data_IF_187034203646
#
_entry.id   IF_187034203646
#
_cell.length_a   1.000
_cell.length_b   1.000
_cell.length_c   1.000
_cell.angle_alpha   90.00
_cell.angle_beta   90.00
_cell.angle_gamma   90.00
#
_symmetry.space_group_name_H-M   'P 1'
#
loop_
_entity.id
_entity.type
_entity.pdbx_description
1 polymer ?
#
# COMPACT_ATOMS: atom_id res chain seq x y z
N UNK A 1 -7.15 -2.41 14.85
CA UNK A 1 -7.36 -3.89 13.68
C UNK A 1 -6.81 -4.58 13.33
N UNK A 2 -6.53 -5.79 13.09
CA UNK A 2 -5.38 -6.95 12.68
C UNK A 2 -5.97 -7.69 11.88
N UNK A 3 -5.96 -8.02 10.65
CA UNK A 3 -6.74 -9.33 9.86
C UNK A 3 -5.33 -9.85 9.80
N UNK A 4 -5.50 -11.37 9.88
CA UNK A 4 -4.54 -12.43 9.34
C UNK A 4 -5.06 -12.87 8.45
N UNK A 5 -3.99 -13.30 7.39
CA UNK A 5 -4.18 -14.63 6.47
C UNK A 5 -2.99 -15.39 6.56
N UNK A 6 -2.74 -16.75 5.95
CA UNK A 6 -2.30 -17.54 6.06
C UNK A 6 -0.31 -16.88 6.34
N UNK A 7 -0.02 -16.26 5.34
CA UNK A 7 1.48 -15.28 4.85
C UNK A 7 1.22 -14.30 4.71
N UNK A 8 0.09 -13.71 5.53
CA UNK A 8 -0.31 -11.87 5.46
C UNK A 8 -1.34 -11.22 6.18
N UNK A 9 -0.18 -10.41 6.80
CA UNK A 9 -0.82 -9.69 8.00
C UNK A 9 -1.59 -8.30 7.21
N UNK A 10 -2.49 -8.01 7.61
CA UNK A 10 -2.59 -6.25 7.80
C UNK A 10 -3.00 -5.94 8.88
N UNK A 11 -2.70 -4.19 8.83
CA UNK A 11 -2.87 -3.67 10.01
C UNK A 11 -3.11 -2.34 9.83
N UNK A 12 -3.82 -1.80 10.75
CA UNK A 12 -4.53 -0.44 10.58
C UNK A 12 -3.99 -0.05 11.40
N UNK A 13 -3.36 1.84 11.07
CA UNK A 13 -3.28 2.41 12.56
C UNK A 13 -4.16 3.33 12.84
N UNK A 14 -4.70 3.28 13.85
CA UNK A 14 -6.23 3.46 14.56
C UNK A 14 -6.21 5.09 14.66
N UNK A 15 -5.10 5.85 15.02
CA UNK A 15 -5.02 7.41 14.60
C UNK A 15 -5.46 7.44 13.54
N UNK A 16 -4.97 7.02 12.56
CA UNK A 16 -5.32 7.16 10.76
C UNK A 16 -6.36 6.59 10.51
N UNK A 17 -7.46 6.12 11.00
CA UNK A 17 -8.85 5.47 10.90
C UNK A 17 -9.16 5.88 9.60
N UNK A 18 -10.16 5.08 8.86
CA UNK A 18 -10.92 5.47 7.86
C UNK A 18 -10.28 4.54 6.75
N UNK A 19 -9.99 3.72 7.06
CA UNK A 19 -9.51 2.85 5.95
C UNK A 19 -9.92 1.24 6.56
N UNK A 20 -10.12 1.08 5.08
CA UNK A 20 -10.55 -1.04 5.57
C UNK A 20 -9.44 -1.28 4.43
N UNK A 21 -8.26 -2.50 4.48
CA UNK A 21 -7.94 -3.32 3.31
C UNK A 21 -8.57 -5.10 3.41
N UNK A 22 -8.79 -4.57 2.28
CA UNK A 22 -9.36 -5.84 1.13
C UNK A 22 -8.38 -6.47 0.31
N UNK A 23 -7.91 -7.68 0.83
CA UNK A 23 -7.00 -8.52 -0.18
C UNK A 23 -7.65 -10.21 -0.16
N UNK A 24 -6.49 -10.10 -1.55
CA UNK A 24 -7.26 -11.50 -1.58
C UNK A 24 -5.98 -12.48 -1.81
N UNK A 25 -5.79 -13.71 -0.91
CA UNK A 25 -4.74 -14.20 -1.39
C UNK A 25 -5.13 -15.66 -1.49
N UNK A 26 -4.58 -16.09 -2.83
CA UNK A 26 -4.92 -17.58 -3.55
C UNK A 26 -3.67 -18.12 -3.82
N UNK A 27 -3.71 -19.68 -3.13
CA UNK A 27 -2.14 -20.32 -3.48
C UNK A 27 -1.19 -19.84 -3.23
N UNK A 28 -1.00 -19.37 -1.90
CA UNK A 28 -0.02 -18.32 -1.28
C UNK A 28 0.30 -17.56 -2.14
N UNK A 29 -0.21 -17.02 -2.97
CA UNK A 29 -0.02 -15.56 -3.85
C UNK A 29 -0.91 -14.22 -3.21
N UNK A 30 -0.41 -12.82 -2.84
CA UNK A 30 -1.01 -12.04 -2.72
C UNK A 30 -1.46 -11.10 -4.33
N UNK A 31 -2.76 -11.60 -4.77
CA UNK A 31 -2.99 -11.11 -5.75
C UNK A 31 -3.82 -9.69 -6.03
N UNK A 32 -4.14 -9.29 -4.90
CA UNK A 32 -4.87 -8.00 -4.52
C UNK A 32 -4.44 -6.98 -3.30
N UNK A 33 -4.52 -5.98 -2.96
CA UNK A 33 -4.26 -5.21 -2.08
C UNK A 33 -5.47 -3.75 -2.65
N UNK A 34 -6.62 -3.66 -1.82
CA UNK A 34 -7.72 -2.26 -2.32
C UNK A 34 -8.17 -1.71 -0.69
N UNK A 35 -7.86 -0.58 -0.73
CA UNK A 35 -8.32 0.08 0.29
C UNK A 35 -9.65 1.00 0.25
N UNK A 36 -10.47 0.59 1.15
CA UNK A 36 -11.55 1.14 1.56
C UNK A 36 -11.78 2.98 2.10
N UNK A 37 -12.28 3.78 1.52
CA UNK A 37 -12.39 4.95 2.64
C UNK A 37 -13.28 4.43 3.62
N UNK A 38 -13.26 4.57 4.79
CA UNK A 38 -14.64 4.04 5.99
C UNK A 38 -14.41 5.11 6.60
N UNK A 39 -14.38 6.72 6.22
CA UNK A 39 -14.43 7.74 7.21
C UNK A 39 -15.27 9.18 6.25
N UNK A 40 -15.63 9.62 6.62
CA UNK A 40 -16.66 10.81 6.45
C UNK A 40 -16.42 11.95 5.24
N UNK A 41 -15.22 12.04 4.91
CA UNK A 41 -14.08 12.92 4.26
C UNK A 41 -13.96 12.26 2.94
N UNK A 42 -13.88 13.15 1.51
CA UNK A 42 -13.05 12.39 0.40
C UNK A 42 -11.32 12.23 1.10
N UNK A 43 -10.53 11.57 0.82
CA UNK A 43 -9.32 10.94 1.63
C UNK A 43 -8.55 10.50 -0.09
N UNK A 44 -7.36 11.00 0.22
CA UNK A 44 -6.17 10.30 -0.49
C UNK A 44 -5.77 8.98 0.42
N UNK A 45 -5.39 7.69 -0.16
CA UNK A 45 -4.41 7.09 0.36
C UNK A 45 -2.98 6.50 -0.10
N UNK A 46 -2.43 5.93 1.15
CA UNK A 46 -1.41 5.28 0.81
C UNK A 46 -1.31 4.27 1.58
N UNK A 47 0.43 3.37 1.12
CA UNK A 47 0.29 1.84 1.55
C UNK A 47 1.69 1.88 1.69
N UNK A 48 2.19 1.20 2.64
CA UNK A 48 3.34 0.62 2.96
C UNK A 48 2.87 -0.93 3.11
N UNK A 49 3.98 -1.57 2.55
CA UNK A 49 4.42 -3.09 2.82
C UNK A 49 5.53 -3.12 3.03
N UNK A 50 5.29 -4.21 4.71
CA UNK A 50 6.75 -4.80 5.09
C UNK A 50 6.73 -6.40 4.82
N UNK A 51 7.84 -6.96 4.55
CA UNK A 51 7.83 -8.11 3.97
C UNK A 51 9.26 -8.42 5.24
N UNK A 52 8.68 -10.07 5.92
CA UNK A 52 10.00 -10.51 6.28
C UNK A 52 9.18 -11.93 6.43
N UNK A 53 10.31 -12.55 5.95
CA UNK A 53 10.48 -14.05 6.64
C UNK A 53 10.61 -14.45 7.84
N UNK A 54 10.04 -15.59 7.79
CA UNK A 54 9.27 -15.96 9.30
C UNK A 54 9.14 -17.48 9.10
N UNK A 55 10.71 -18.10 10.17
CA UNK A 55 9.93 -19.40 10.35
C UNK A 55 8.68 -20.56 10.92
N UNK A 56 8.46 -21.79 11.25
CA UNK A 56 7.64 -22.35 11.64
C UNK A 56 6.93 -21.76 13.11
N UNK A 57 8.01 -21.37 14.08
CA UNK A 57 7.78 -20.69 15.18
C UNK A 57 6.93 -19.26 15.19
N UNK A 58 6.91 -18.82 14.22
CA UNK A 58 6.56 -17.10 14.10
C UNK A 58 7.69 -16.19 13.99
N UNK A 59 9.01 -16.98 14.28
CA UNK A 59 9.86 -15.81 14.51
C UNK A 59 10.45 -15.15 13.04
N UNK A 60 11.13 -14.09 13.13
CA UNK A 60 11.56 -13.30 12.20
C UNK A 60 12.99 -13.93 11.78
N UNK A 61 13.41 -14.11 10.66
CA UNK A 61 14.88 -14.63 9.96
C UNK A 61 15.06 -13.73 9.07
N UNK A 62 16.07 -13.39 9.56
CA UNK A 62 17.04 -12.59 8.63
C UNK A 62 17.65 -13.21 7.47
N UNK A 63 17.61 -13.01 5.78
CA UNK A 63 18.01 -13.45 5.01
C UNK A 63 17.14 -13.49 4.32
N UNK A 64 17.48 -14.38 3.13
CA UNK A 64 16.38 -14.02 1.78
C UNK A 64 16.15 -13.10 0.81
N UNK A 65 15.27 -13.22 0.03
CA UNK A 65 15.16 -12.62 -1.25
C UNK A 65 13.97 -11.70 -1.32
N UNK A 66 13.79 -10.40 -1.12
CA UNK A 66 12.19 -9.27 -0.68
C UNK A 66 11.56 -9.73 -2.12
N UNK A 67 10.26 -9.95 -1.95
CA UNK A 67 9.30 -10.30 -3.45
C UNK A 67 9.39 -8.89 -3.95
N UNK A 68 9.36 -9.17 -5.47
CA UNK A 68 8.69 -7.71 -5.99
C UNK A 68 7.27 -7.80 -6.23
N UNK A 69 6.93 -6.38 -6.04
CA UNK A 69 5.84 -5.55 -6.09
C UNK A 69 5.97 -4.82 -7.84
N UNK A 70 4.68 -5.33 -8.46
CA UNK A 70 4.43 -4.72 -9.55
C UNK A 70 3.34 -4.16 -9.19
N UNK A 71 3.48 -2.53 -9.40
CA UNK A 71 2.35 -1.80 -9.25
C UNK A 71 1.11 -1.76 -10.33
N UNK A 72 0.23 -1.12 -9.74
CA UNK A 72 -0.99 -0.92 -11.40
C UNK A 72 -0.52 0.47 -11.71
N UNK A 73 0.26 0.76 -12.54
CA UNK A 73 0.15 1.93 -13.28
C UNK A 73 -0.56 2.75 -14.12
N UNK A 74 -0.83 3.79 -14.18
CA UNK A 74 -0.95 5.08 -13.66
C UNK A 74 -1.53 5.33 -12.21
N UNK A 75 -1.84 4.41 -11.70
CA UNK A 75 -3.32 4.69 -10.58
C UNK A 75 -1.88 4.65 -9.48
N UNK A 76 -0.97 3.96 -9.37
CA UNK A 76 -0.40 4.15 -8.04
C UNK A 76 1.27 4.56 -8.77
N UNK A 77 2.34 5.43 -7.44
CA UNK A 77 3.13 5.34 -8.15
C UNK A 77 3.99 5.32 -6.45
N UNK A 78 5.28 4.83 -6.70
CA UNK A 78 6.24 4.51 -5.06
C UNK A 78 6.81 5.87 -4.96
N UNK A 79 7.11 6.26 -3.82
CA UNK A 79 8.12 7.41 -3.30
C UNK A 79 8.47 6.76 -1.86
N UNK A 80 10.22 6.84 -1.83
CA UNK A 80 10.42 6.62 -0.81
C UNK A 80 10.12 5.64 0.32
N UNK A 81 9.50 4.42 -0.91
CA UNK A 81 9.37 3.00 -0.47
C UNK A 81 7.37 2.78 0.59
N UNK A 82 6.94 3.79 -0.24
CA UNK A 82 5.61 4.59 0.21
C UNK A 82 4.57 4.05 -1.02
N UNK A 83 3.77 3.36 -1.14
CA UNK A 83 2.99 3.51 -2.52
C UNK A 83 1.47 4.27 -2.31
N UNK A 84 1.42 5.30 -3.58
CA UNK A 84 0.25 6.45 -3.04
C UNK A 84 -0.88 5.64 -4.09
N UNK A 85 -1.67 6.20 -3.50
CA UNK A 85 -2.96 5.83 -5.12
C UNK A 85 -3.29 7.40 -5.78
N UNK A 86 -3.44 7.73 -7.16
CA UNK A 86 -3.23 9.05 -7.03
C UNK A 86 -4.67 9.79 -6.84
N UNK A 87 -5.80 8.70 -6.66
CA UNK A 87 -7.45 9.51 -7.31
C UNK A 87 -7.71 9.46 -5.94
N UNK A 88 -8.20 10.58 -5.38
CA UNK A 88 -9.21 11.14 -4.21
C UNK A 88 -10.05 10.03 -4.22
N UNK A 89 -10.56 9.87 -2.92
CA UNK A 89 -11.35 8.16 -3.15
C UNK A 89 -12.32 9.25 -1.90
N UNK A 90 -13.91 9.11 -2.79
CA UNK A 90 -14.67 9.30 -1.22
C UNK A 90 -15.52 8.62 -0.82
N UNK A 91 -15.69 8.73 0.23
CA UNK A 91 -16.21 8.39 1.69
C UNK A 91 -17.41 6.65 1.08
N UNK A 92 -16.66 5.91 1.60
CA UNK A 92 -17.12 4.32 1.16
C UNK A 92 -16.84 4.07 -0.07
N UNK A 93 -15.77 4.41 -0.80
CA UNK A 93 -15.29 3.88 -2.14
C UNK A 93 -13.94 3.26 -1.60
N UNK A 94 -13.40 2.88 -2.87
CA UNK A 94 -12.55 1.70 -2.85
C UNK A 94 -11.39 2.46 -3.86
N UNK A 95 -9.55 2.04 -3.26
CA UNK A 95 -9.22 2.44 -4.62
C UNK A 95 -8.50 1.26 -5.20
N UNK A 96 -7.84 1.36 -6.62
CA UNK A 96 -8.37 0.33 -7.38
C UNK A 96 -6.90 -0.67 -6.50
N UNK A 97 -6.66 -2.01 -7.26
CA UNK A 97 -6.08 -2.64 -6.95
C UNK A 97 -4.47 -2.01 -7.15
N UNK A 98 -3.80 -2.15 -6.08
CA UNK A 98 -2.53 -1.78 -6.21
C UNK A 98 -1.39 -1.81 -6.73
N UNK A 99 -1.83 -3.72 -6.89
CA UNK A 99 -1.04 -4.61 -7.90
C UNK A 99 -1.40 -4.69 -9.25
N UNK A 100 -0.48 -4.59 -9.85
CA UNK A 100 -0.55 -4.99 -11.58
C UNK A 100 -1.47 -6.08 -11.92
N UNK A 101 -2.64 -6.19 -12.85
CA UNK A 101 -3.13 -7.58 -13.50
C UNK A 101 -2.30 -8.36 -13.43
N UNK A 102 -2.62 -9.81 -12.62
CA UNK A 102 -1.57 -11.09 -13.34
C UNK A 102 -0.31 -10.90 -12.84
N UNK A 103 -0.08 -9.85 -12.07
CA UNK A 103 1.29 -9.77 -11.19
C UNK A 103 1.31 -9.43 -9.52
N UNK A 104 0.87 -10.88 -8.93
CA UNK A 104 0.52 -11.30 -7.71
C UNK A 104 1.83 -10.95 -6.85
N UNK A 105 1.94 -10.68 -5.73
CA UNK A 105 2.82 -10.98 -4.93
C UNK A 105 3.39 -12.20 -4.91
N UNK A 106 4.56 -12.80 -4.89
CA UNK A 106 4.67 -14.80 -4.77
C UNK A 106 5.95 -14.48 -4.05
N UNK A 107 5.92 -15.61 -3.36
CA UNK A 107 7.41 -15.66 -2.76
C UNK A 107 8.61 -15.96 -3.61
N UNK A 108 9.65 -15.48 -3.19
CA UNK A 108 11.00 -15.68 -3.93
C UNK A 108 11.33 -17.12 -3.75
N UNK A 109 11.99 -17.69 -4.53
CA UNK A 109 12.09 -18.93 -4.56
C UNK A 109 13.83 -18.69 -3.76
N UNK A 110 14.63 -18.17 -3.61
CA UNK A 110 15.77 -17.20 -2.73
C UNK A 110 15.51 -17.48 -1.40
N UNK A 111 14.89 -17.93 -0.53
CA UNK A 111 14.42 -18.43 1.00
C UNK A 111 15.16 -18.71 1.90
N UNK A 112 15.44 -18.75 3.20
CA UNK A 112 15.48 -19.39 3.95
C UNK A 112 14.39 -20.50 4.21
N UNK A 113 15.77 -21.73 4.44
CA UNK A 113 14.81 -23.24 4.94
C UNK A 113 13.67 -22.99 5.43
N UNK A 114 12.72 -23.48 5.94
CA UNK A 114 11.22 -23.97 6.54
C UNK A 114 10.87 -22.50 6.64
N UNK A 115 11.08 -21.44 6.19
CA UNK A 115 10.38 -20.25 6.17
C UNK A 115 9.24 -19.50 4.95
N UNK A 116 8.20 -18.97 5.53
CA UNK A 116 7.19 -18.55 4.92
C UNK A 116 7.96 -16.68 4.47
N UNK A 117 6.85 -16.05 3.94
CA UNK A 117 6.86 -14.87 3.38
C UNK A 117 5.78 -13.99 4.30
N UNK A 118 5.78 -13.75 5.37
CA UNK A 118 4.86 -12.51 5.84
C UNK A 118 5.16 -11.31 4.99
N UNK A 119 3.68 -10.89 4.30
CA UNK A 119 3.48 -9.34 3.90
C UNK A 119 2.51 -8.66 4.60
N UNK A 120 2.52 -7.57 5.72
CA UNK A 120 2.21 -6.57 6.35
C UNK A 120 1.63 -5.72 5.24
N UNK A 121 0.35 -5.37 5.25
CA UNK A 121 0.06 -4.22 4.31
C UNK A 121 -0.66 -3.30 5.33
N UNK A 122 0.21 -2.23 5.56
CA UNK A 122 0.09 -0.69 6.23
C UNK A 122 -0.57 0.52 5.48
N UNK A 123 -2.01 0.56 5.70
CA UNK A 123 -2.69 1.40 5.04
C UNK A 123 -3.07 3.22 5.83
N UNK A 124 -3.15 4.02 5.01
CA UNK A 124 -3.33 5.07 5.77
C UNK A 124 -3.82 6.10 4.71
N UNK A 125 -4.63 7.38 5.54
CA UNK A 125 -5.78 7.96 4.61
C UNK A 125 -5.17 9.49 5.35
N UNK A 126 -5.53 10.52 4.20
CA UNK A 126 -5.46 11.92 4.57
C UNK A 126 -6.79 12.79 3.85
N UNK A 127 -7.43 12.96 4.64
CA UNK A 127 -8.14 13.92 3.94
C UNK A 127 -8.11 15.09 2.98
N UNK A 128 -8.69 14.56 1.79
CA UNK A 128 -7.94 15.75 0.40
C UNK A 128 -8.24 17.07 0.56
N UNK A 129 -8.52 17.92 1.32
CA UNK A 129 -8.81 19.25 1.56
C UNK A 129 -8.43 19.90 2.71
N UNK A 130 -7.55 20.59 2.78
CA UNK A 130 -7.25 21.42 2.05
C UNK A 130 -5.69 20.72 1.03
N UNK A 131 -5.81 21.09 -0.43
CA UNK A 131 -4.36 20.45 -0.96
C UNK A 131 -3.22 21.06 -0.04
N UNK A 132 -2.91 21.61 0.23
CA UNK A 132 -1.55 22.84 1.10
C UNK A 132 -1.79 21.64 2.40
N UNK A 133 -2.14 21.03 3.25
CA UNK A 133 -2.57 19.88 4.21
C UNK A 133 -1.56 18.70 3.65
N UNK A 134 -2.11 18.31 2.31
CA UNK A 134 -1.84 16.95 2.03
C UNK A 134 -0.50 16.96 1.51
N UNK A 135 0.15 17.57 0.55
CA UNK A 135 1.19 18.70 0.23
C UNK A 135 1.88 18.61 1.27
N UNK A 136 2.20 19.31 2.21
CA UNK A 136 2.87 19.45 3.41
C UNK A 136 3.04 18.31 4.00
N UNK A 137 1.68 17.37 4.52
CA UNK A 137 1.92 16.10 5.24
C UNK A 137 2.89 14.71 4.47
N UNK A 138 2.36 15.07 3.01
CA UNK A 138 2.87 13.87 2.63
C UNK A 138 4.06 13.62 1.82
N UNK A 139 4.07 15.43 1.38
CA UNK A 139 5.44 15.47 0.51
C UNK A 139 5.05 15.12 -0.99
N UNK A 140 3.76 15.18 -1.45
CA UNK A 140 3.45 14.92 -2.68
C UNK A 140 3.11 15.88 -3.62
N UNK A 141 2.82 16.07 -4.33
CA UNK A 141 1.86 16.94 -5.27
C UNK A 141 0.55 16.90 -5.63
N UNK A 142 -0.25 17.69 -5.50
CA UNK A 142 -1.99 18.00 -5.84
C UNK A 142 -1.64 18.16 -7.27
N UNK A 143 -2.42 18.15 -8.28
CA UNK A 143 -2.65 18.18 -9.15
C UNK A 143 -3.95 19.07 -9.51
N UNK A 144 -4.35 20.63 -9.23
CA UNK A 144 -5.07 21.57 -9.02
C UNK A 144 -6.13 21.44 -10.22
N UNK A 145 -6.08 20.52 -11.56
CA UNK A 145 -7.39 20.48 -12.37
C UNK A 145 -7.78 19.30 -12.20
N UNK A 146 -6.96 17.92 -11.91
CA UNK A 146 -7.45 16.83 -11.62
C UNK A 146 -7.32 16.57 -10.73
N UNK A 147 -7.09 17.14 -9.23
CA UNK A 147 -7.27 16.67 -7.85
C UNK A 147 -6.12 14.98 -7.77
N UNK A 148 -5.34 14.86 -8.82
CA UNK A 148 -4.73 13.63 -8.37
C UNK A 148 -3.26 14.12 -8.34
N UNK A 149 -2.85 12.87 -7.27
CA UNK A 149 -1.30 13.09 -6.57
C UNK A 149 -0.71 12.79 -7.95
N UNK A 150 0.78 13.66 -7.55
CA UNK A 150 1.97 13.27 -8.32
C UNK A 150 2.85 13.37 -7.63
N UNK A 151 4.11 12.61 -7.87
CA UNK A 151 5.42 12.89 -7.27
C UNK A 151 5.48 14.54 -6.92
N UNK A 152 6.17 14.66 -6.41
CA UNK A 152 7.02 16.39 -5.97
C UNK A 152 7.87 16.98 -7.24
N UNK A 153 7.07 17.28 -8.18
CA UNK A 153 7.62 17.88 -9.71
C UNK A 153 9.25 18.10 -9.23
N UNK A 154 9.87 17.32 -9.99
CA UNK A 154 11.20 17.51 -10.05
C UNK A 154 11.63 19.20 -10.33
N UNK A 155 12.50 19.86 -9.65
CA UNK A 155 12.85 21.67 -9.56
C UNK A 155 13.27 21.48 -11.53
N UNK A 156 12.22 21.95 -12.49
CA UNK A 156 12.52 22.07 -13.42
C UNK A 156 13.75 23.80 -13.56
N UNK A 157 15.04 23.21 -13.40
CA UNK A 157 15.44 24.49 -13.74
C UNK A 157 15.66 24.98 -14.89
N UNK A 158 15.00 26.13 -15.17
CA UNK A 158 15.32 26.73 -16.47
C UNK A 158 17.20 26.64 -17.04
#
# INVERSE_FOLDING_TARGET
LVAHTNAVTNTFTAAKSGTHIEEVTKDGEKSSIIVQNTGTATSYVRVKLVCNWVDGGGKVVSGGKLPEVTLNEPDWFMKDGIYYYTKPVAPGKMTDNLLQKDKPITEPTDKPDGCHLEVTVLAESIQAAPDTAVQQSWDVHVDPETSELRQTTPTTTP
#
